data_IF_980754445748
#
_entry.id   IF_980754445748
#
_cell.length_a   1.000
_cell.length_b   1.000
_cell.length_c   1.000
_cell.angle_alpha   90.00
_cell.angle_beta   90.00
_cell.angle_gamma   90.00
#
_symmetry.space_group_name_H-M   'P 1'
#
loop_
_entity.id
_entity.type
_entity.pdbx_description
1 polymer ?
#
# COMPACT_ATOMS: atom_id res chain seq x y z
N UNK A 1 -13.07 6.35 -26.09
CA UNK A 1 -12.83 5.59 -24.39
C UNK A 1 -12.04 6.49 -23.73
N UNK A 2 -13.11 6.50 -22.14
CA UNK A 2 -12.49 7.68 -21.44
C UNK A 2 -12.15 6.58 -20.33
N UNK A 3 -10.94 6.93 -19.53
CA UNK A 3 -10.48 6.89 -17.99
C UNK A 3 -11.34 7.56 -17.17
N UNK A 4 -11.58 6.97 -16.26
CA UNK A 4 -12.03 7.39 -14.54
C UNK A 4 -10.92 7.30 -13.80
N UNK A 5 -10.87 8.22 -13.23
CA UNK A 5 -9.79 8.18 -12.20
C UNK A 5 -10.07 8.63 -11.20
N UNK A 6 -9.47 8.11 -9.59
CA UNK A 6 -9.86 8.28 -8.28
C UNK A 6 -8.02 7.99 -7.92
N UNK A 7 -7.56 9.11 -6.94
CA UNK A 7 -6.80 9.66 -6.19
C UNK A 7 -6.95 9.28 -4.72
N UNK A 8 -5.63 9.02 -4.00
CA UNK A 8 -5.77 9.17 -2.53
C UNK A 8 -5.74 10.64 -2.19
N UNK A 9 -5.90 10.92 -0.95
CA UNK A 9 -5.83 12.51 -0.43
C UNK A 9 -4.57 13.35 -0.40
N UNK A 10 -4.30 14.28 -0.82
CA UNK A 10 -3.10 14.69 -1.49
C UNK A 10 -2.44 14.20 -2.51
N UNK A 11 -2.69 13.29 -3.59
CA UNK A 11 -2.41 12.90 -4.98
C UNK A 11 -0.78 12.47 -4.40
N UNK A 12 -0.24 13.20 -5.28
CA UNK A 12 1.61 12.34 -5.53
C UNK A 12 2.33 13.15 -4.25
N UNK A 13 1.80 14.36 -3.95
CA UNK A 13 2.90 15.30 -3.20
C UNK A 13 2.61 15.04 -1.52
N UNK A 14 1.58 14.07 -1.33
CA UNK A 14 1.69 13.28 -0.26
C UNK A 14 1.80 12.28 0.29
N UNK A 15 2.47 11.47 -0.79
CA UNK A 15 3.09 10.13 -0.95
C UNK A 15 4.51 10.41 -0.41
N UNK A 16 4.38 9.49 1.23
CA UNK A 16 5.73 9.07 1.75
C UNK A 16 6.83 8.40 0.40
N UNK A 17 7.95 9.11 0.24
CA UNK A 17 8.92 8.76 -0.44
C UNK A 17 10.34 6.92 0.17
N UNK A 18 9.55 6.43 0.46
CA UNK A 18 10.45 5.29 1.39
C UNK A 18 11.38 4.12 0.97
N UNK A 19 12.63 4.14 1.05
CA UNK A 19 13.31 3.30 0.58
C UNK A 19 13.37 2.17 1.58
N UNK A 20 13.64 0.75 0.78
CA UNK A 20 14.51 -0.84 1.18
C UNK A 20 15.99 -0.44 1.63
N UNK A 21 16.18 -0.75 2.83
CA UNK A 21 17.52 -0.55 2.89
C UNK A 21 18.05 -2.31 3.58
N UNK A 22 20.03 -2.45 3.86
CA UNK A 22 19.94 -3.57 4.04
C UNK A 22 19.67 -3.69 5.83
N UNK A 23 19.06 -4.62 6.64
CA UNK A 23 18.69 -4.89 8.20
C UNK A 23 19.11 -6.20 7.94
N UNK A 24 20.15 -6.42 9.06
CA UNK A 24 20.37 -7.93 9.53
C UNK A 24 20.72 -8.84 8.55
N UNK A 25 21.57 -8.08 7.77
CA UNK A 25 22.37 -9.02 6.36
C UNK A 25 21.20 -9.31 5.19
N UNK A 26 20.05 -8.48 5.22
CA UNK A 26 19.49 -8.42 3.83
C UNK A 26 18.50 -7.17 3.83
N UNK A 27 17.72 -7.08 2.55
CA UNK A 27 16.91 -5.99 2.15
C UNK A 27 16.04 -6.13 3.68
N UNK A 28 15.17 -4.78 4.06
CA UNK A 28 14.42 -4.81 5.27
C UNK A 28 13.35 -5.35 4.43
N UNK A 29 12.89 -5.56 3.20
CA UNK A 29 11.71 -6.19 2.55
C UNK A 29 10.57 -4.94 2.33
N UNK A 30 9.87 -5.39 1.44
CA UNK A 30 8.68 -4.61 0.66
C UNK A 30 8.05 -4.59 1.47
N UNK A 31 7.31 -5.33 2.33
CA UNK A 31 5.59 -5.42 3.48
C UNK A 31 5.96 -4.38 4.44
N UNK A 32 7.55 -4.12 5.14
CA UNK A 32 7.46 -3.19 6.16
C UNK A 32 7.51 -1.65 5.95
N UNK A 33 8.20 -2.10 4.42
CA UNK A 33 8.15 -0.41 3.77
C UNK A 33 6.69 -0.28 3.43
N UNK A 34 5.93 -0.96 3.08
CA UNK A 34 4.44 -0.59 2.57
C UNK A 34 3.45 -0.39 3.65
N UNK A 35 4.04 -1.06 4.47
CA UNK A 35 2.97 -0.32 6.39
C UNK A 35 3.80 0.92 6.38
N UNK A 36 4.93 1.03 6.25
CA UNK A 36 5.37 2.12 7.02
C UNK A 36 4.93 3.67 6.14
N UNK A 37 5.05 3.83 4.94
CA UNK A 37 4.44 4.34 4.29
C UNK A 37 3.30 5.00 4.14
N UNK A 38 2.15 3.94 4.38
CA UNK A 38 0.73 3.84 4.56
C UNK A 38 0.27 4.16 5.75
N UNK A 39 0.99 4.23 7.07
CA UNK A 39 0.81 4.24 8.58
C UNK A 39 1.60 6.53 8.80
N UNK A 40 2.66 6.60 7.89
CA UNK A 40 3.29 8.26 7.78
C UNK A 40 2.56 8.71 7.05
N UNK A 41 1.49 8.43 6.07
CA UNK A 41 0.93 8.45 5.01
C UNK A 41 -0.44 9.56 5.81
N UNK A 42 -0.67 8.54 6.62
CA UNK A 42 -1.93 8.55 7.22
C UNK A 42 -1.52 9.73 8.70
N UNK A 43 -0.29 9.55 9.40
CA UNK A 43 -0.08 10.79 9.96
C UNK A 43 0.06 11.92 9.31
N UNK A 44 0.76 12.26 8.50
CA UNK A 44 0.63 13.39 7.63
C UNK A 44 -0.39 13.83 7.23
N UNK A 45 -1.47 12.94 6.95
CA UNK A 45 -2.85 13.51 6.49
C UNK A 45 -3.64 14.18 7.82
N UNK A 46 -3.30 13.26 9.13
CA UNK A 46 -3.53 14.20 10.44
C UNK A 46 -3.15 14.69 10.40
N UNK A 47 -2.51 15.72 10.34
CA UNK A 47 -1.07 16.96 11.07
C UNK A 47 -1.91 17.75 9.73
N UNK A 48 -2.04 17.51 8.40
CA UNK A 48 -2.32 18.57 7.36
C UNK A 48 -3.89 18.71 7.48
N UNK A 49 -4.76 18.60 8.55
CA UNK A 49 -6.03 19.20 8.27
C UNK A 49 -6.91 18.08 7.65
N UNK A 50 -6.69 16.76 7.00
CA UNK A 50 -7.50 16.07 6.59
C UNK A 50 -8.78 15.37 7.69
N UNK A 51 -9.87 15.46 7.83
CA UNK A 51 -10.95 15.60 8.60
C UNK A 51 -10.76 14.05 9.06
N UNK A 52 -10.79 13.26 8.11
CA UNK A 52 -11.14 12.02 8.04
C UNK A 52 -10.09 11.73 8.67
N UNK A 53 -8.94 11.67 8.83
CA UNK A 53 -8.02 11.21 9.27
C UNK A 53 -7.14 12.11 10.83
N UNK A 54 -7.75 13.17 11.11
CA UNK A 54 -7.19 14.40 12.08
C UNK A 54 -7.29 13.61 13.58
N UNK A 55 -8.19 12.55 13.73
CA UNK A 55 -8.45 12.11 15.10
C UNK A 55 -7.05 11.05 15.24
N UNK A 56 -6.16 10.46 14.29
CA UNK A 56 -5.16 9.68 14.42
C UNK A 56 -3.82 10.10 14.06
N UNK A 57 -3.09 11.79 14.88
CA UNK A 57 -2.32 11.89 14.35
C UNK A 57 -1.85 11.20 15.80
N UNK A 58 0.10 10.93 15.20
CA UNK A 58 1.38 10.05 16.38
C UNK A 58 0.97 8.66 15.51
N UNK A 59 0.67 8.55 14.54
CA UNK A 59 1.33 7.34 13.76
C UNK A 59 2.90 7.03 13.69
N UNK A 60 3.00 8.38 13.35
CA UNK A 60 5.01 8.98 13.80
C UNK A 60 5.09 8.91 14.83
N UNK A 61 6.09 9.40 15.33
CA UNK A 61 6.88 10.02 16.57
C UNK A 61 7.77 10.46 16.47
N UNK A 62 8.32 11.22 17.21
CA UNK A 62 9.84 12.06 17.35
C UNK A 62 10.86 10.37 17.03
N UNK A 63 11.96 10.61 16.04
CA UNK A 63 12.47 9.22 15.59
C UNK A 63 12.15 7.96 15.37
N UNK A 64 10.74 8.01 15.03
CA UNK A 64 9.87 6.86 14.54
C UNK A 64 10.06 6.00 16.65
N UNK A 65 9.98 6.90 17.09
CA UNK A 65 10.29 6.18 18.76
C UNK A 65 9.47 6.20 19.02
N UNK A 66 8.33 6.21 20.68
CA UNK A 66 7.05 6.12 21.42
C UNK A 66 7.18 7.36 22.03
N UNK A 67 7.85 8.87 22.04
CA UNK A 67 7.82 9.83 22.53
C UNK A 67 6.83 11.06 21.95
N UNK A 68 7.29 11.92 21.98
CA UNK A 68 6.42 13.44 21.07
C UNK A 68 5.77 12.62 19.64
N UNK A 69 4.48 13.13 19.78
CA UNK A 69 3.60 12.98 18.01
C UNK A 69 4.43 14.29 17.71
N UNK A 70 4.67 13.54 16.34
CA UNK A 70 5.71 14.95 15.08
C UNK A 70 4.76 14.41 14.12
N UNK A 71 5.23 15.35 13.15
CA UNK A 71 4.67 15.24 11.61
C UNK A 71 5.25 14.48 10.86
N UNK A 72 5.29 13.05 10.30
CA UNK A 72 5.84 12.20 9.88
C UNK A 72 6.41 12.62 8.12
N UNK A 73 7.92 12.74 8.16
CA UNK A 73 8.57 12.95 6.88
C UNK A 73 7.75 12.50 5.72
N UNK A 74 7.88 12.95 4.43
CA UNK A 74 7.49 12.17 3.18
C UNK A 74 8.67 11.57 2.46
N UNK A 75 9.99 11.76 3.13
CA UNK A 75 11.11 11.20 2.72
C UNK A 75 11.93 10.55 4.09
N UNK A 76 12.87 9.48 3.44
CA UNK A 76 13.33 8.58 4.37
C UNK A 76 14.38 9.51 5.24
N UNK A 77 14.13 9.32 6.80
CA UNK A 77 15.18 9.70 7.03
C UNK A 77 15.94 8.59 8.34
N UNK A 78 15.97 8.71 9.17
CA UNK A 78 16.53 7.52 9.92
C UNK A 78 15.48 7.21 11.40
N UNK A 79 14.33 8.18 11.43
CA UNK A 79 13.04 7.93 12.54
C UNK A 79 12.42 6.59 11.44
N UNK A 80 12.24 7.13 10.12
CA UNK A 80 11.04 6.19 9.10
C UNK A 80 11.87 5.21 9.16
N UNK A 81 13.36 4.97 9.16
CA UNK A 81 14.24 3.67 9.34
C UNK A 81 13.62 2.99 10.60
N UNK A 82 13.65 3.53 11.24
CA UNK A 82 13.43 2.67 12.53
C UNK A 82 12.39 2.43 12.81
N UNK A 83 10.78 2.97 12.54
CA UNK A 83 9.52 2.57 12.50
C UNK A 83 9.51 1.25 11.28
N UNK A 84 10.07 1.29 10.18
CA UNK A 84 10.58 0.52 9.27
C UNK A 84 10.94 -1.11 9.38
N UNK A 85 12.61 -0.95 10.83
CA UNK A 85 12.85 -1.98 11.22
C UNK A 85 12.20 -2.48 12.81
N UNK A 86 10.81 -2.02 13.20
CA UNK A 86 9.95 -2.29 13.93
C UNK A 86 9.00 -3.21 13.59
N UNK A 87 8.16 -2.29 12.18
CA UNK A 87 7.42 -3.11 11.40
C UNK A 87 7.97 -4.61 11.02
N UNK A 88 9.29 -4.51 10.24
CA UNK A 88 9.47 -6.14 9.61
C UNK A 88 9.53 -7.11 10.84
N UNK A 89 9.84 -6.54 12.43
CA UNK A 89 9.59 -7.51 13.12
C UNK A 89 8.20 -7.94 13.22
N UNK A 90 7.34 -6.94 13.24
CA UNK A 90 5.92 -7.36 13.49
C UNK A 90 5.32 -8.31 12.47
N UNK A 91 5.73 -8.20 11.28
CA UNK A 91 4.84 -8.85 10.34
C UNK A 91 5.74 -10.08 9.77
N UNK A 92 7.27 -10.44 10.78
CA UNK A 92 7.71 -11.44 10.66
C UNK A 92 8.82 -11.75 9.50
N UNK A 93 8.93 -10.30 8.79
CA UNK A 93 9.92 -10.61 7.57
C UNK A 93 11.31 -11.15 7.80
N UNK A 94 11.60 -12.10 6.78
CA UNK A 94 12.54 -13.20 7.15
C UNK A 94 13.44 -12.99 5.69
N UNK A 95 14.66 -13.33 5.80
CA UNK A 95 15.11 -13.33 4.88
C UNK A 95 15.79 -14.37 3.75
N UNK A 96 15.79 -14.59 2.73
CA UNK A 96 16.13 -15.51 1.58
C UNK A 96 16.96 -14.67 0.46
N UNK A 97 17.88 -15.03 0.37
CA UNK A 97 18.82 -15.14 -0.55
C UNK A 97 19.36 -13.63 -1.00
N UNK A 98 19.59 -12.74 0.28
CA UNK A 98 19.48 -11.75 0.73
C UNK A 98 18.33 -10.68 0.76
N UNK A 99 17.01 -11.22 0.16
CA UNK A 99 15.86 -10.30 0.15
C UNK A 99 15.21 -10.34 1.56
N UNK A 100 14.59 -9.78 2.38
CA UNK A 100 13.57 -9.89 2.87
C UNK A 100 12.24 -10.03 2.53
N UNK A 101 11.55 -11.02 2.63
CA UNK A 101 10.59 -11.70 2.42
C UNK A 101 9.49 -11.64 3.28
N UNK A 102 7.93 -11.50 3.02
CA UNK A 102 7.16 -11.37 4.24
C UNK A 102 5.99 -12.11 3.49
N UNK A 103 5.39 -12.91 4.45
CA UNK A 103 3.99 -13.74 3.93
C UNK A 103 2.87 -12.78 4.20
N UNK A 104 1.81 -13.01 3.52
CA UNK A 104 0.73 -12.69 3.61
C UNK A 104 0.04 -12.72 4.39
N UNK A 105 0.21 -13.94 5.25
CA UNK A 105 -0.41 -14.10 6.41
C UNK A 105 0.34 -13.11 7.88
N UNK A 106 1.55 -12.81 7.70
CA UNK A 106 2.27 -12.19 8.83
C UNK A 106 2.06 -10.61 8.27
N UNK A 107 1.33 -10.30 7.21
CA UNK A 107 1.09 -8.38 7.11
C UNK A 107 -0.05 -8.01 8.14
N UNK A 108 -0.59 -8.76 8.21
CA UNK A 108 -1.14 -8.53 9.77
C UNK A 108 -1.00 -7.78 10.86
N UNK A 109 0.26 -8.36 11.48
CA UNK A 109 0.79 -8.39 12.98
C UNK A 109 1.30 -6.81 12.20
N UNK A 110 1.79 -6.02 11.63
CA UNK A 110 1.85 -4.37 11.68
C UNK A 110 0.61 -3.95 12.44
N UNK A 111 -0.71 -4.17 12.90
CA UNK A 111 -0.87 -3.84 13.54
C UNK A 111 -0.72 -3.46 15.46
N UNK A 112 0.81 -4.74 15.50
CA UNK A 112 1.27 -3.92 16.74
C UNK A 112 2.09 -2.58 16.69
N UNK A 113 2.26 -2.38 15.71
CA UNK A 113 2.96 -0.78 15.33
C UNK A 113 1.57 -0.24 16.05
N UNK A 114 0.63 0.03 15.77
CA UNK A 114 -0.53 0.67 15.91
C UNK A 114 -0.51 0.48 17.54
N UNK A 115 -0.37 -0.44 18.16
CA UNK A 115 -0.48 -0.52 19.54
C UNK A 115 0.23 0.32 20.78
N UNK A 116 -0.41 1.37 21.49
CA UNK A 116 -0.08 2.41 22.56
C UNK A 116 0.07 3.97 20.85
N UNK A 117 0.20 3.96 19.94
CA UNK A 117 -0.08 4.94 19.21
C UNK A 117 -1.42 5.74 18.92
N UNK A 118 -2.23 5.20 17.94
CA UNK A 118 -3.45 5.53 17.74
C UNK A 118 -4.38 5.07 17.76
N UNK A 119 -5.61 5.22 17.82
CA UNK A 119 -6.79 4.12 17.66
C UNK A 119 -7.47 3.95 16.43
N UNK A 120 -6.19 4.07 15.29
CA UNK A 120 -6.19 3.44 14.18
C UNK A 120 -6.21 1.73 14.06
N UNK A 121 -7.03 1.27 13.11
CA UNK A 121 -7.04 0.23 13.27
C UNK A 121 -6.82 -0.38 11.64
N UNK A 122 -6.33 -1.66 11.61
CA UNK A 122 -5.67 -2.24 10.40
C UNK A 122 -6.42 -3.42 10.01
N UNK A 123 -6.82 -3.72 8.47
CA UNK A 123 -7.23 -5.12 7.86
C UNK A 123 -6.75 -5.57 6.88
N UNK A 124 -6.04 -6.89 6.54
CA UNK A 124 -5.30 -7.40 5.75
C UNK A 124 -6.35 -8.56 4.85
N UNK A 125 -6.82 -8.43 3.74
CA UNK A 125 -7.12 -9.44 2.96
C UNK A 125 -6.28 -10.07 1.86
N UNK A 126 -6.22 -11.57 1.89
CA UNK A 126 -5.40 -11.91 0.63
C UNK A 126 -6.09 -13.45 0.13
N UNK A 127 -4.86 -13.92 -0.79
CA UNK A 127 -5.30 -15.27 -1.36
C UNK A 127 -4.01 -15.84 -1.04
N UNK A 128 -3.94 -16.74 0.29
CA UNK A 128 -2.43 -17.88 0.38
C UNK A 128 -1.69 -18.11 -0.62
N UNK A 129 -2.43 -18.41 -1.75
CA UNK A 129 -2.15 -19.48 -2.80
C UNK A 129 -1.12 -18.16 -4.14
N UNK A 130 -2.05 -17.05 -3.72
CA UNK A 130 -1.04 -15.38 -4.38
C UNK A 130 -1.95 -15.58 -5.98
N UNK A 131 -2.95 -15.95 -5.44
CA UNK A 131 -4.28 -15.64 -6.75
C UNK A 131 -4.86 -14.35 -6.82
N UNK A 132 -4.92 -14.00 -7.83
CA UNK A 132 -5.38 -12.50 -8.18
C UNK A 132 -6.93 -12.30 -8.05
N UNK A 133 -7.72 -11.88 -7.10
CA UNK A 133 -8.65 -11.61 -7.13
C UNK A 133 -9.97 -10.17 -7.28
N UNK A 134 -10.77 -10.51 -8.01
CA UNK A 134 -11.65 -9.32 -7.88
C UNK A 134 -12.04 -8.92 -6.45
N UNK A 135 -12.16 -9.57 -5.83
CA UNK A 135 -13.22 -8.92 -4.07
C UNK A 135 -11.19 -8.38 -3.40
N UNK A 136 -10.16 -8.67 -3.88
CA UNK A 136 -8.71 -8.23 -3.02
C UNK A 136 -8.69 -6.50 -3.85
N UNK A 137 -8.92 -7.09 -4.89
CA UNK A 137 -8.87 -5.29 -5.67
C UNK A 137 -10.23 -4.79 -5.69
N UNK A 138 -11.36 -5.12 -5.03
CA UNK A 138 -12.60 -4.29 -4.29
C UNK A 138 -11.90 -3.35 -3.17
N UNK A 139 -11.29 -4.51 -1.91
CA UNK A 139 -10.67 -3.62 -1.18
C UNK A 139 -9.88 -2.13 -1.20
N UNK A 140 -8.88 -2.77 -2.01
CA UNK A 140 -7.70 -1.62 -2.55
C UNK A 140 -8.67 -0.52 -3.12
N UNK A 141 -9.45 -1.15 -4.19
CA UNK A 141 -10.09 0.03 -5.05
C UNK A 141 -10.81 1.02 -3.91
N UNK A 142 -12.10 0.38 -3.08
CA UNK A 142 -12.72 1.18 -2.07
C UNK A 142 -12.07 2.00 -1.35
N UNK A 143 -10.82 1.37 -0.65
CA UNK A 143 -9.71 2.13 0.09
C UNK A 143 -9.26 3.59 -0.51
N UNK A 144 -9.34 3.43 -1.52
CA UNK A 144 -8.84 4.84 -2.37
C UNK A 144 -9.98 5.62 -3.14
N UNK A 145 -10.98 4.71 -3.34
CA UNK A 145 -12.28 5.36 -3.96
C UNK A 145 -13.43 6.11 -3.25
N UNK A 146 -13.39 5.35 -2.52
CA UNK A 146 -14.61 5.93 -1.31
C UNK A 146 -13.93 6.71 0.17
N UNK A 147 -12.58 6.25 0.41
CA UNK A 147 -12.18 6.80 1.96
C UNK A 147 -10.92 8.11 1.55
N UNK A 148 -10.38 7.93 -0.07
CA UNK A 148 -9.11 8.32 -0.45
C UNK A 148 -8.01 8.60 0.34
N UNK A 149 -7.78 7.19 0.76
CA UNK A 149 -6.63 6.46 1.54
C UNK A 149 -6.34 5.38 0.85
N UNK A 150 -4.75 5.43 0.92
CA UNK A 150 -3.87 4.60 0.00
C UNK A 150 -4.26 2.80 0.82
N UNK A 151 -3.45 1.92 -0.41
CA UNK A 151 -3.74 0.70 -0.16
C UNK A 151 -2.47 0.03 -0.07
N UNK A 152 -2.15 -1.09 0.52
CA UNK A 152 -1.39 -2.10 0.31
C UNK A 152 -1.84 -3.65 -0.50
N UNK A 153 -0.79 -3.19 -1.56
CA UNK A 153 -1.30 -3.89 -2.53
C UNK A 153 -0.55 -5.73 -3.04
N UNK A 154 -0.74 -6.43 -3.34
CA UNK A 154 0.43 -7.19 -3.58
C UNK A 154 0.63 -7.23 -5.48
N UNK A 155 1.44 -7.51 -5.47
CA UNK A 155 1.78 -7.20 -7.35
C UNK A 155 2.68 -8.59 -7.69
N UNK A 156 3.19 -8.60 -8.46
CA UNK A 156 3.34 -10.57 -8.76
C UNK A 156 2.97 -11.45 -8.60
N UNK A 157 3.45 -12.70 -7.86
CA UNK A 157 2.96 -14.19 -7.13
C UNK A 157 3.77 -13.90 -6.22
N UNK A 158 2.79 -13.78 -5.43
CA UNK A 158 3.82 -13.60 -4.11
C UNK A 158 5.30 -12.54 -3.58
N UNK A 159 5.82 -11.58 -4.94
CA UNK A 159 7.08 -10.98 -4.98
C UNK A 159 6.87 -9.87 -4.62
N UNK A 160 5.99 -9.06 -4.59
CA UNK A 160 6.17 -7.58 -3.95
C UNK A 160 4.87 -7.41 -3.22
N UNK A 161 5.21 -5.94 -2.53
CA UNK A 161 4.39 -5.16 -2.01
C UNK A 161 4.39 -3.91 -2.33
N UNK A 162 3.77 -2.91 -3.13
CA UNK A 162 3.53 -1.36 -3.49
C UNK A 162 2.24 -0.79 -2.61
N UNK A 163 2.32 0.22 -2.25
CA UNK A 163 1.05 0.75 -1.87
C UNK A 163 0.63 1.89 -3.04
N UNK A 164 -0.69 1.30 -3.39
CA UNK A 164 -1.49 2.04 -4.11
C UNK A 164 -2.12 3.41 -3.52
N UNK A 165 -2.17 4.47 -4.52
CA UNK A 165 -2.51 5.57 -3.93
C UNK A 165 -3.49 6.00 -4.79
N UNK A 166 -3.68 5.74 -6.33
CA UNK A 166 -4.41 5.90 -7.66
C UNK A 166 -5.57 4.90 -7.87
N UNK A 167 -6.42 5.06 -8.37
CA UNK A 167 -7.19 3.45 -9.48
C UNK A 167 -7.45 4.50 -10.53
N UNK A 168 -7.19 3.75 -11.61
CA UNK A 168 -8.40 3.85 -12.72
C UNK A 168 -8.75 3.02 -13.52
N UNK A 169 -10.09 2.88 -14.60
CA UNK A 169 -10.83 1.84 -15.06
C UNK A 169 -10.84 3.00 -16.20
N UNK A 170 -11.26 1.98 -17.30
CA UNK A 170 -12.35 2.26 -18.75
C UNK A 170 -13.09 0.56 -19.01
N UNK A 171 -14.32 1.29 -19.68
CA UNK A 171 -14.86 0.21 -20.13
C UNK A 171 -14.70 0.41 -22.05
N UNK A 172 -14.02 -0.86 -22.41
CA UNK A 172 -13.99 -0.96 -23.93
C UNK A 172 -15.07 -2.23 -24.44
N UNK A 173 -15.68 -2.24 -25.88
CA UNK A 173 -16.16 -2.97 -26.39
C UNK A 173 -14.73 -3.94 -27.06
N UNK A 174 -14.86 -5.16 -27.00
CA UNK A 174 -13.89 -5.76 -28.09
C UNK A 174 -14.79 -6.67 -28.87
N UNK A 175 -14.55 -6.67 -30.27
CA UNK A 175 -15.02 -7.36 -30.96
C UNK A 175 -14.52 -8.63 -31.29
N UNK A 176 -14.84 -9.49 -31.31
CA UNK A 176 -14.52 -11.23 -31.50
C UNK A 176 -14.81 -11.84 -32.80
N UNK A 177 -13.83 -12.44 -33.82
CA UNK A 177 -14.11 -13.22 -34.41
C UNK A 177 -13.83 -14.41 -34.56
N UNK A 178 -14.55 -15.49 -34.73
CA UNK A 178 -13.97 -16.92 -34.84
C UNK A 178 -14.77 -17.76 -36.13
N UNK A 179 -14.20 -18.07 -36.96
CA UNK A 179 -14.23 -18.82 -38.16
C UNK A 179 -15.62 -17.62 -38.70
N UNK A 180 -16.82 -18.32 -38.32
CA UNK A 180 -18.06 -17.48 -39.07
C UNK A 180 -18.86 -16.81 -37.78
N UNK A 181 -18.51 -16.74 -36.70
CA UNK A 181 -19.33 -16.14 -35.37
C UNK A 181 -18.06 -14.81 -35.47
N UNK A 182 -19.49 -13.52 -35.24
CA UNK A 182 -18.73 -12.92 -34.28
C UNK A 182 -19.90 -12.34 -33.41
N UNK A 183 -19.26 -11.93 -32.17
CA UNK A 183 -19.38 -11.38 -31.13
C UNK A 183 -19.07 -10.24 -30.59
N UNK A 184 -19.73 -9.47 -29.49
CA UNK A 184 -19.00 -8.26 -28.28
C UNK A 184 -19.02 -8.17 -27.50
N UNK A 185 -18.14 -8.32 -26.33
CA UNK A 185 -17.78 -8.26 -25.15
C UNK A 185 -17.71 -6.89 -24.62
N UNK A 186 -18.22 -6.91 -23.70
CA UNK A 186 -17.33 -5.68 -22.58
C UNK A 186 -16.35 -6.20 -21.63
N UNK A 187 -15.62 -5.51 -22.05
CA UNK A 187 -14.29 -5.95 -20.42
C UNK A 187 -14.06 -4.94 -20.59
N UNK A 188 -13.14 -4.15 -18.75
CA UNK A 188 -12.90 -3.48 -17.97
C UNK A 188 -11.14 -3.47 -17.85
N UNK A 189 -10.59 -2.47 -18.84
CA UNK A 189 -9.39 -2.25 -17.48
C UNK A 189 -9.44 -1.42 -16.96
N UNK A 190 -8.61 -2.34 -15.74
CA UNK A 190 -8.61 -1.88 -14.35
C UNK A 190 -7.01 -1.67 -13.74
N UNK A 191 -6.73 -0.18 -13.33
CA UNK A 191 -5.54 -0.09 -12.94
C UNK A 191 -5.10 0.49 -11.62
N UNK A 192 -3.87 0.11 -10.65
CA UNK A 192 -3.53 0.85 -9.55
C UNK A 192 -2.49 1.50 -10.26
N UNK A 193 -2.33 3.05 -9.69
CA UNK A 193 -0.68 3.67 -9.47
C UNK A 193 -0.53 3.46 -8.59
N UNK A 194 1.06 3.46 -8.03
CA UNK A 194 1.82 2.46 -6.66
C UNK A 194 3.02 3.33 -6.75
N UNK A 195 2.88 3.25 -5.23
CA UNK A 195 4.56 3.69 -4.75
C UNK A 195 5.37 2.26 -4.53
N UNK A 196 6.26 1.85 -5.00
CA UNK A 196 7.15 0.95 -5.23
C UNK A 196 7.91 0.61 -3.21
N UNK A 197 8.14 2.06 -2.75
CA UNK A 197 8.78 1.64 -1.76
C UNK A 197 10.85 1.75 -1.62
N UNK A 198 10.38 2.71 -3.35
CA UNK A 198 11.91 2.93 -3.91
C UNK A 198 12.57 3.97 -4.02
N UNK A 199 11.81 5.32 -3.17
CA UNK A 199 12.18 6.34 -2.77
C UNK A 199 11.71 7.02 -4.27
N UNK A 200 10.47 6.72 -4.84
CA UNK A 200 9.69 7.44 -5.72
C UNK A 200 9.86 6.59 -7.36
N UNK A 201 11.54 5.59 -7.56
CA UNK A 201 11.15 4.92 -8.57
C UNK A 201 10.80 3.94 -8.88
N UNK A 202 10.43 3.91 -10.27
CA UNK A 202 9.27 2.71 -10.31
C UNK A 202 8.25 3.04 -10.27
N UNK A 203 8.03 4.32 -9.38
CA UNK A 203 6.21 4.34 -9.70
C UNK A 203 5.12 4.66 -10.39
N UNK A 204 4.63 3.92 -10.74
CA UNK A 204 3.47 3.90 -12.19
C UNK A 204 2.72 3.22 -12.03
N UNK A 205 1.49 3.06 -13.45
CA UNK A 205 0.74 2.01 -13.18
C UNK A 205 0.39 0.52 -13.49
N UNK A 206 -0.19 -0.17 -12.94
CA UNK A 206 0.07 -1.54 -12.86
C UNK A 206 -1.22 -2.28 -12.85
N UNK A 207 -0.99 -3.46 -13.41
CA UNK A 207 -2.71 -4.14 -13.45
C UNK A 207 -3.40 -4.04 -12.02
N UNK A 208 -4.87 -4.04 -11.84
CA UNK A 208 -5.23 -3.96 -10.86
C UNK A 208 -5.59 -5.80 -10.31
N UNK A 209 -4.99 -6.23 -10.92
CA UNK A 209 -4.80 -7.63 -10.70
C UNK A 209 -4.01 -7.93 -9.08
N UNK A 210 -4.34 -8.46 -8.12
CA UNK A 210 -3.73 -8.50 -6.37
C UNK A 210 -4.47 -9.32 -5.76
N UNK A 211 -3.33 -10.30 -4.94
CA UNK A 211 -3.57 -10.96 -4.25
C UNK A 211 -3.42 -10.65 -2.88
N UNK A 212 -3.45 -9.30 -2.82
CA UNK A 212 -3.03 -9.10 -1.19
C UNK A 212 -4.15 -7.32 -1.02
N UNK A 213 -4.45 -6.85 0.07
CA UNK A 213 -5.15 -6.08 0.23
C UNK A 213 -5.03 -5.62 1.83
N UNK A 214 -3.99 -4.77 1.42
CA UNK A 214 -3.75 -3.86 3.10
C UNK A 214 -4.71 -2.76 3.28
N UNK A 215 -5.17 -2.30 4.45
CA UNK A 215 -6.21 -1.33 4.30
C UNK A 215 -5.99 -0.94 6.01
N UNK A 216 -6.08 1.11 6.50
CA UNK A 216 -6.02 1.38 7.79
C UNK A 216 -7.51 2.02 7.59
N UNK A 217 -7.96 2.10 8.67
CA UNK A 217 -9.24 3.32 9.60
C UNK A 217 -8.60 3.72 10.28
N UNK A 218 -9.58 5.00 10.42
CA UNK A 218 -9.52 5.59 11.41
C UNK A 218 -9.72 5.14 12.79
#
# INVERSE_FOLDING_TARGET
MTWTYYWASGGHAAQPLYNQFQYNGCYVGCGPVAWAMLFCWADWQAANGNAYWAPRWGLYRENGGRGNNVVAPLTQDTGVSNIIKEINGQVGTFCITGSGATLPSSMGGASAYLSGRTGTSLGTHYNVLGISEDRLREYARNSIRDRATPAVIGTGWLTHYPMAYGYAWQQRTVRHEFLFWSWEETVYDRWFYVNQGWGGSGNGWVSADTWFAGEIYP
#
